data_IF_051194815606
#
_entry.id   IF_051194815606
#
_cell.length_a   1.000
_cell.length_b   1.000
_cell.length_c   1.000
_cell.angle_alpha   90.00
_cell.angle_beta   90.00
_cell.angle_gamma   90.00
#
_symmetry.space_group_name_H-M   'P 1'
#
loop_
_entity.id
_entity.type
_entity.pdbx_description
1 polymer ?
#
# COMPACT_ATOMS: atom_id res chain seq x y z
N UNK A 1 73.60 -42.05 -16.21
CA UNK A 1 72.93 -40.49 -15.94
C UNK A 1 71.01 -40.60 -16.87
N UNK A 2 70.28 -40.27 -16.19
CA UNK A 2 69.48 -39.72 -16.31
C UNK A 2 68.73 -38.40 -16.35
N UNK A 3 69.05 -38.04 -17.24
CA UNK A 3 67.74 -36.29 -17.00
C UNK A 3 66.54 -36.77 -16.86
N UNK A 4 66.21 -36.12 -16.21
CA UNK A 4 64.69 -35.88 -15.20
C UNK A 4 64.41 -34.61 -16.39
N UNK A 5 63.58 -34.40 -17.01
CA UNK A 5 62.76 -33.48 -17.59
C UNK A 5 61.57 -32.83 -16.57
N UNK A 6 61.83 -31.52 -16.25
CA UNK A 6 60.35 -30.76 -15.54
C UNK A 6 59.51 -30.61 -16.70
N UNK A 7 58.28 -30.81 -16.48
CA UNK A 7 57.28 -30.54 -16.93
C UNK A 7 56.93 -29.04 -15.87
N UNK A 8 56.65 -28.00 -16.84
CA UNK A 8 55.73 -26.98 -16.20
C UNK A 8 54.09 -27.11 -16.13
N UNK A 9 53.70 -26.94 -15.40
CA UNK A 9 52.40 -26.99 -15.34
C UNK A 9 51.86 -26.24 -15.48
N UNK A 10 51.23 -25.19 -16.33
CA UNK A 10 50.67 -23.78 -16.52
C UNK A 10 49.39 -24.09 -15.95
N UNK A 11 48.94 -23.50 -14.54
CA UNK A 11 47.72 -23.13 -14.04
C UNK A 11 46.90 -22.21 -14.57
N UNK A 12 45.74 -22.10 -15.70
CA UNK A 12 45.41 -21.09 -16.21
C UNK A 12 43.99 -20.80 -15.05
N UNK A 13 44.21 -20.15 -14.56
CA UNK A 13 43.42 -19.52 -13.08
C UNK A 13 41.97 -18.74 -13.78
N UNK A 14 41.53 -19.25 -14.37
CA UNK A 14 39.82 -18.64 -15.25
C UNK A 14 39.22 -17.62 -14.16
N UNK A 15 39.39 -16.17 -14.25
CA UNK A 15 38.22 -15.06 -12.93
C UNK A 15 37.00 -15.37 -14.02
N UNK A 16 36.24 -16.12 -13.13
CA UNK A 16 34.78 -15.98 -13.26
C UNK A 16 34.34 -14.49 -12.98
N UNK A 17 34.42 -13.42 -13.36
CA UNK A 17 33.50 -11.97 -12.88
C UNK A 17 32.05 -12.79 -12.66
N UNK A 18 31.42 -12.60 -12.10
CA UNK A 18 29.89 -12.86 -11.89
C UNK A 18 29.49 -11.46 -11.79
N UNK A 19 28.69 -11.28 -12.61
CA UNK A 19 27.98 -10.23 -12.97
C UNK A 19 26.44 -10.33 -11.73
N UNK A 20 26.99 -9.85 -10.46
CA UNK A 20 25.84 -9.53 -9.85
C UNK A 20 25.23 -8.94 -10.46
N UNK A 21 23.76 -9.10 -11.06
CA UNK A 21 22.47 -8.64 -11.61
C UNK A 21 21.87 -7.91 -9.92
N UNK A 22 22.27 -6.69 -10.06
CA UNK A 22 21.47 -5.47 -9.28
C UNK A 22 20.11 -5.94 -10.07
N UNK A 23 19.22 -6.87 -9.65
CA UNK A 23 17.38 -6.34 -9.83
C UNK A 23 17.17 -5.60 -8.78
N UNK A 24 17.05 -4.71 -9.60
CA UNK A 24 15.93 -3.49 -9.05
C UNK A 24 14.64 -3.98 -8.77
N UNK A 25 14.25 -3.84 -7.80
CA UNK A 25 12.86 -4.50 -7.54
C UNK A 25 12.05 -3.31 -8.17
N UNK A 26 11.67 -3.23 -8.88
CA UNK A 26 10.65 -2.52 -9.82
C UNK A 26 9.09 -2.07 -8.76
N UNK A 27 9.76 -0.53 -8.64
CA UNK A 27 8.61 0.05 -7.80
C UNK A 27 7.03 -0.74 -8.16
N UNK A 28 6.10 -1.01 -7.00
CA UNK A 28 4.45 -1.37 -7.58
C UNK A 28 4.06 -0.54 -8.50
N UNK A 29 3.41 -0.87 -9.54
CA UNK A 29 3.20 -0.18 -10.84
C UNK A 29 1.58 0.96 -10.34
N UNK A 30 2.23 1.90 -10.37
CA UNK A 30 1.14 2.81 -10.00
C UNK A 30 -0.53 2.60 -10.44
N UNK A 31 -1.44 2.24 -9.28
CA UNK A 31 -2.85 2.07 -9.54
C UNK A 31 -3.23 2.87 -10.61
N UNK A 32 -4.34 2.63 -11.32
CA UNK A 32 -5.17 3.12 -12.70
C UNK A 32 -5.98 4.03 -11.90
N UNK A 33 -6.17 5.85 -12.11
CA UNK A 33 -7.55 6.25 -11.18
C UNK A 33 -8.51 5.80 -11.20
N UNK A 34 -9.34 6.34 -10.01
CA UNK A 34 -10.96 5.80 -9.87
C UNK A 34 -11.56 6.00 -10.75
N UNK A 35 -12.45 5.65 -11.87
CA UNK A 35 -13.27 6.27 -12.67
C UNK A 35 -14.21 7.43 -12.57
N UNK A 36 -14.91 7.79 -11.32
CA UNK A 36 -15.85 8.78 -11.32
C UNK A 36 -14.54 9.59 -10.97
N UNK A 37 -13.57 9.87 -10.20
CA UNK A 37 -12.97 11.21 -9.06
C UNK A 37 -11.57 11.28 -9.68
N UNK A 38 -10.85 10.13 -10.45
CA UNK A 38 -9.64 10.42 -10.87
C UNK A 38 -8.65 10.07 -10.00
N UNK A 39 -9.06 9.51 -8.71
CA UNK A 39 -8.34 9.27 -7.18
C UNK A 39 -7.71 7.98 -7.72
N UNK A 40 -6.14 8.24 -7.24
CA UNK A 40 -5.40 7.05 -7.17
C UNK A 40 -4.90 6.40 -5.46
N UNK A 41 -4.31 5.05 -5.55
CA UNK A 41 -4.02 5.10 -4.50
C UNK A 41 -2.43 5.26 -4.31
N UNK A 42 -2.14 6.20 -3.25
CA UNK A 42 -1.36 7.19 -2.70
C UNK A 42 -0.11 6.37 -2.45
N UNK A 43 1.02 6.78 -2.99
CA UNK A 43 2.70 5.94 -2.81
C UNK A 43 2.53 5.98 -1.22
N UNK A 44 3.04 5.04 -0.61
CA UNK A 44 3.51 4.93 0.71
C UNK A 44 2.46 4.95 2.08
N UNK A 45 1.20 5.26 1.31
CA UNK A 45 0.36 5.02 2.35
C UNK A 45 0.16 3.87 3.70
N UNK A 46 0.58 2.97 3.58
CA UNK A 46 0.63 1.95 4.35
C UNK A 46 1.91 2.56 5.58
N UNK A 47 2.77 3.47 6.05
CA UNK A 47 3.77 3.92 6.37
C UNK A 47 2.99 5.44 7.27
N UNK A 48 1.67 5.75 7.08
CA UNK A 48 0.95 6.67 7.61
C UNK A 48 0.47 6.13 9.15
N UNK A 49 0.36 7.32 9.60
CA UNK A 49 -0.17 7.02 11.16
C UNK A 49 -2.12 6.82 10.66
N UNK A 50 -2.12 5.34 11.76
CA UNK A 50 -3.19 5.07 11.74
C UNK A 50 -4.43 6.60 12.98
N UNK A 51 -5.34 6.52 12.39
CA UNK A 51 -6.72 7.85 12.86
C UNK A 51 -7.22 6.70 13.37
N UNK A 52 -8.22 5.55 12.91
CA UNK A 52 -8.95 5.17 13.70
C UNK A 52 -9.41 3.14 13.35
N UNK A 53 -9.57 2.66 14.13
CA UNK A 53 -9.65 1.24 13.52
C UNK A 53 -11.62 1.37 13.85
N UNK A 54 -12.08 0.21 12.75
CA UNK A 54 -13.50 0.03 12.81
C UNK A 54 -13.55 -1.23 12.78
N UNK A 55 -14.63 -2.15 13.27
CA UNK A 55 -15.29 -3.10 12.64
C UNK A 55 -17.00 -2.72 12.28
N UNK A 56 -16.99 -3.45 11.13
CA UNK A 56 -17.99 -4.05 10.14
C UNK A 56 -18.83 -5.11 10.63
N UNK A 57 -20.09 -5.10 10.78
CA UNK A 57 -20.64 -6.67 11.15
C UNK A 57 -21.71 -6.90 9.92
N UNK A 58 -21.80 -7.98 9.83
CA UNK A 58 -22.64 -8.15 8.52
C UNK A 58 -23.64 -7.38 7.65
N UNK A 59 -23.58 -7.14 6.90
CA UNK A 59 -23.58 -8.25 5.53
C UNK A 59 -21.80 -8.12 5.33
N UNK A 60 -20.94 -7.45 5.45
CA UNK A 60 -19.78 -7.06 5.16
C UNK A 60 -18.55 -7.31 5.70
N UNK A 61 -18.90 -8.12 7.27
CA UNK A 61 -17.87 -8.62 7.80
C UNK A 61 -16.31 -8.45 8.21
N UNK A 62 -16.59 -7.15 8.10
CA UNK A 62 -14.71 -6.75 8.06
C UNK A 62 -14.02 -6.17 9.51
N UNK A 63 -13.09 -6.11 9.36
CA UNK A 63 -11.95 -5.57 10.16
C UNK A 63 -11.13 -4.31 9.59
N UNK A 64 -11.21 -3.26 9.58
CA UNK A 64 -10.97 -1.94 9.11
C UNK A 64 -10.02 -0.99 9.99
N UNK A 65 -9.09 0.13 8.90
CA UNK A 65 -8.76 0.95 9.68
C UNK A 65 -7.90 1.69 8.76
N UNK A 66 -7.99 3.23 9.43
CA UNK A 66 -8.47 4.42 8.99
C UNK A 66 -6.87 4.91 8.86
N UNK A 67 -6.17 4.94 7.65
CA UNK A 67 -4.63 6.20 8.18
C UNK A 67 -4.91 7.43 7.29
N UNK A 68 -4.30 8.41 7.70
CA UNK A 68 -3.99 9.61 7.27
C UNK A 68 -2.83 10.07 7.20
N UNK A 69 -2.74 10.62 6.04
CA UNK A 69 -1.43 11.49 5.34
C UNK A 69 -0.72 12.81 6.47
N UNK A 70 -0.08 13.15 6.56
CA UNK A 70 0.54 14.30 7.30
C UNK A 70 -0.46 15.22 7.58
N UNK A 71 -1.01 16.02 6.34
CA UNK A 71 -2.03 16.87 6.65
C UNK A 71 -3.34 16.84 7.32
N UNK A 72 -3.68 15.51 7.16
CA UNK A 72 -4.85 14.50 7.86
C UNK A 72 -4.22 14.70 9.56
N UNK A 73 -3.68 14.09 9.87
CA UNK A 73 -2.94 14.25 11.08
C UNK A 73 -2.86 15.50 11.49
N UNK A 74 -2.19 16.44 11.30
CA UNK A 74 -1.86 17.44 11.61
C UNK A 74 -3.68 18.65 11.91
N UNK A 75 -4.56 17.98 10.80
CA UNK A 75 -5.59 18.65 11.11
C UNK A 75 -6.41 18.43 12.45
N UNK A 76 -6.34 17.14 12.54
CA UNK A 76 -6.60 16.17 13.43
C UNK A 76 -6.38 16.52 15.30
N UNK A 77 -4.86 16.97 15.14
CA UNK A 77 -4.08 17.23 16.20
C UNK A 77 -4.38 18.60 16.55
N UNK A 78 -5.25 19.46 15.52
CA UNK A 78 -5.34 20.84 15.89
C UNK A 78 -7.05 21.23 15.85
N UNK A 79 -8.00 19.63 15.57
CA UNK A 79 -9.47 20.21 15.78
C UNK A 79 -9.45 21.09 14.74
N UNK A 80 -9.31 21.05 13.49
CA UNK A 80 -9.55 22.15 12.27
C UNK A 80 -10.29 21.57 11.58
N UNK A 81 -11.21 21.80 11.35
CA UNK A 81 -12.65 21.78 10.39
C UNK A 81 -13.17 22.57 9.68
N UNK A 82 -13.16 22.80 8.60
CA UNK A 82 -12.90 21.39 7.59
C UNK A 82 -11.53 21.28 7.15
N UNK A 83 -11.67 19.51 6.89
CA UNK A 83 -9.95 19.53 6.75
C UNK A 83 -9.52 20.40 5.85
N UNK A 84 -8.44 20.83 5.41
CA UNK A 84 -7.74 21.43 4.62
C UNK A 84 -7.59 20.73 3.41
N UNK A 85 -7.28 21.31 2.20
CA UNK A 85 -7.06 20.56 0.82
C UNK A 85 -5.40 19.89 1.15
N UNK A 86 -5.33 18.76 0.33
CA UNK A 86 -4.34 18.35 0.37
C UNK A 86 -4.78 16.81 1.39
N UNK A 87 -5.31 17.38 1.94
CA UNK A 87 -5.57 15.84 3.23
C UNK A 87 -5.98 14.75 2.62
N UNK A 88 -5.56 13.65 3.17
CA UNK A 88 -5.79 12.48 2.12
C UNK A 88 -6.01 11.17 3.39
N UNK A 89 -7.15 10.41 3.14
CA UNK A 89 -7.54 9.52 4.03
C UNK A 89 -7.25 8.29 3.22
N UNK A 90 -6.78 7.03 3.93
CA UNK A 90 -6.61 5.64 3.46
C UNK A 90 -7.55 4.65 4.05
N UNK A 91 -8.90 4.24 3.91
CA UNK A 91 -9.25 3.01 4.43
C UNK A 91 -9.15 1.41 3.75
N UNK A 92 -8.19 0.73 4.73
CA UNK A 92 -7.88 -0.39 4.52
C UNK A 92 -9.02 -1.37 5.48
N UNK A 93 -9.69 -2.33 4.43
CA UNK A 93 -10.65 -3.22 5.24
C UNK A 93 -10.24 -4.56 4.89
N UNK A 94 -10.29 -5.45 5.62
CA UNK A 94 -9.91 -7.17 5.65
C UNK A 94 -10.73 -7.84 6.10
N UNK A 95 -11.62 -8.83 5.37
CA UNK A 95 -12.07 -9.86 6.23
C UNK A 95 -11.58 -10.04 7.62
N UNK A 96 -13.24 -10.63 8.60
CA UNK A 96 -12.72 -11.44 9.94
C UNK A 96 -12.43 -12.48 9.76
N UNK A 97 -11.66 -13.15 10.61
CA UNK A 97 -10.64 -14.33 10.29
C UNK A 97 -10.47 -14.74 12.25
N UNK A 98 -10.97 -15.41 12.28
CA UNK A 98 -10.64 -16.70 13.85
C UNK A 98 -8.90 -16.56 13.98
N UNK A 99 -9.04 -16.01 14.85
CA UNK A 99 -7.07 -16.36 15.28
C UNK A 99 -7.21 -17.55 15.21
N UNK A 100 -6.07 -18.29 15.18
CA UNK A 100 -5.45 -19.96 15.76
C UNK A 100 -5.41 -19.61 16.68
N UNK A 101 -4.18 -18.69 17.19
CA UNK A 101 -3.98 -19.00 18.82
C UNK A 101 -4.67 -18.05 20.21
N UNK A 102 -5.93 -17.84 19.89
CA UNK A 102 -6.55 -16.99 20.69
C UNK A 102 -8.29 -17.34 20.32
N UNK A 103 -8.89 -18.40 20.70
CA UNK A 103 -9.94 -18.70 20.71
C UNK A 103 -10.96 -17.33 20.82
N UNK A 104 -11.07 -16.40 21.82
CA UNK A 104 -11.59 -15.25 21.77
C UNK A 104 -11.30 -13.92 20.64
N UNK A 105 -10.42 -14.12 20.08
CA UNK A 105 -10.01 -13.12 19.21
C UNK A 105 -9.80 -13.24 17.82
N UNK A 106 -10.40 -12.19 17.34
CA UNK A 106 -10.47 -11.99 15.80
C UNK A 106 -9.61 -11.09 15.28
N UNK A 107 -8.62 -11.70 13.97
CA UNK A 107 -7.93 -10.55 13.13
C UNK A 107 -8.18 -10.87 11.96
N UNK A 108 -7.23 -9.87 11.02
CA UNK A 108 -7.62 -9.49 9.76
C UNK A 108 -7.46 -10.58 9.33
N UNK A 109 -8.19 -10.97 8.11
CA UNK A 109 -7.88 -11.75 6.88
C UNK A 109 -7.20 -11.27 5.77
N UNK A 110 -8.30 -12.09 4.41
CA UNK A 110 -7.96 -11.36 3.51
C UNK A 110 -8.25 -9.81 2.84
N UNK A 111 -7.22 -9.11 2.31
CA UNK A 111 -7.62 -7.84 2.15
C UNK A 111 -8.84 -7.72 1.08
N UNK A 112 -9.88 -6.83 1.14
CA UNK A 112 -11.24 -6.81 0.68
C UNK A 112 -10.88 -5.35 -0.29
N UNK A 113 -10.58 -4.39 0.41
CA UNK A 113 -10.50 -2.99 -0.31
C UNK A 113 -9.97 -2.22 -0.13
N UNK A 114 -9.66 -1.22 -0.35
CA UNK A 114 -8.56 0.11 -0.07
C UNK A 114 -9.60 1.32 -0.84
N UNK A 115 -9.74 2.10 0.04
CA UNK A 115 -10.77 3.16 -0.07
C UNK A 115 -9.78 4.37 0.06
N UNK A 116 -9.88 5.35 -0.80
CA UNK A 116 -9.43 6.61 -0.32
C UNK A 116 -10.18 7.55 -1.10
N UNK A 117 -10.13 8.92 -0.16
CA UNK A 117 -10.74 10.47 0.20
C UNK A 117 -9.51 11.51 -0.09
N UNK A 118 -9.18 11.97 -1.29
CA UNK A 118 -8.99 12.93 -1.40
C UNK A 118 -9.83 14.09 -1.19
N UNK A 119 -9.12 15.35 -0.18
CA UNK A 119 -9.55 17.00 -0.19
C UNK A 119 -9.13 17.79 -1.27
N UNK A 120 -9.88 18.01 -1.89
CA UNK A 120 -9.31 19.37 -3.16
C UNK A 120 -10.85 20.26 -3.16
N UNK A 121 -10.90 21.43 -2.65
CA UNK A 121 -12.26 21.98 -2.57
C UNK A 121 -12.73 22.55 -4.13
N UNK A 122 -11.52 22.59 -4.77
CA UNK A 122 -11.68 23.01 -6.46
C UNK A 122 -11.88 21.90 -7.21
N UNK A 123 -11.48 21.05 -7.02
CA UNK A 123 -11.90 19.77 -8.38
C UNK A 123 -12.96 19.13 -7.76
N UNK A 124 -12.98 18.97 -6.41
CA UNK A 124 -14.57 18.16 -5.43
C UNK A 124 -15.38 19.49 -5.02
N UNK A 125 -15.69 19.98 -6.08
CA UNK A 125 -16.97 21.39 -5.18
C UNK A 125 -17.88 20.57 -5.26
N UNK A 126 -18.62 19.67 -6.05
CA UNK A 126 -19.80 19.05 -6.26
C UNK A 126 -20.28 17.86 -5.04
N UNK A 127 -18.89 17.34 -4.06
CA UNK A 127 -19.13 16.52 -3.27
C UNK A 127 -18.42 17.06 -1.87
N UNK A 128 -18.59 18.33 -1.80
CA UNK A 128 -17.79 19.05 -0.62
C UNK A 128 -16.74 18.86 -0.65
N UNK A 129 -16.14 18.99 -1.29
CA UNK A 129 -14.35 19.27 -2.23
C UNK A 129 -13.91 17.85 -1.62
N UNK A 130 -14.46 16.66 -1.48
CA UNK A 130 -13.99 14.80 -1.25
C UNK A 130 -14.16 15.02 -2.75
N UNK A 131 -12.74 13.92 -3.57
CA UNK A 131 -12.73 12.96 -4.06
C UNK A 131 -12.61 11.69 -3.93
N UNK A 132 -13.35 10.27 -4.45
CA UNK A 132 -13.57 9.19 -3.82
C UNK A 132 -12.79 8.24 -5.00
N UNK A 133 -12.10 7.51 -4.46
CA UNK A 133 -11.43 5.71 -4.80
C UNK A 133 -11.73 4.79 -3.95
N UNK A 134 -12.46 3.84 -4.56
CA UNK A 134 -11.99 2.35 -4.46
C UNK A 134 -11.61 1.72 -5.24
N UNK A 135 -10.64 0.47 -4.66
CA UNK A 135 -9.94 -0.63 -5.27
C UNK A 135 -10.12 -1.80 -4.65
N UNK A 136 -10.09 -2.89 -5.36
CA UNK A 136 -9.89 -4.12 -5.18
C UNK A 136 -8.71 -4.91 -6.09
N UNK A 137 -7.36 -5.67 -5.21
CA UNK A 137 -6.27 -5.90 -5.69
C UNK A 137 -5.58 -4.94 -6.23
N UNK A 138 -5.84 -3.73 -5.84
CA UNK A 138 -5.01 -3.17 -6.64
C UNK A 138 -5.78 -2.13 -7.93
N UNK A 139 -6.86 -2.55 -8.38
CA UNK A 139 -7.53 -2.40 -9.68
C UNK A 139 -8.68 -1.18 -9.05
N UNK A 140 -9.31 0.11 -9.44
CA UNK A 140 -10.12 0.68 -9.43
C UNK A 140 -11.63 0.24 -9.58
N UNK A 141 -12.51 0.17 -9.09
CA UNK A 141 -13.62 -0.39 -9.33
C UNK A 141 -14.87 1.23 -9.52
N UNK A 142 -16.17 0.52 -10.07
CA UNK A 142 -17.00 1.98 -10.59
C UNK A 142 -17.86 1.13 -9.26
N UNK A 143 -17.31 1.52 -8.21
CA UNK A 143 -18.48 1.47 -7.42
C UNK A 143 -18.58 3.06 -6.47
N UNK A 144 -19.69 3.70 -6.74
CA UNK A 144 -20.13 4.77 -5.77
C UNK A 144 -19.59 4.95 -4.73
N UNK A 145 -19.15 5.86 -4.13
CA UNK A 145 -18.77 6.10 -3.00
C UNK A 145 -19.47 7.06 -2.04
N UNK A 146 -20.43 6.86 -1.88
CA UNK A 146 -21.31 7.46 -0.97
C UNK A 146 -21.41 7.44 0.70
#
# INVERSE_FOLDING_TARGET
>A
MRKIRLAQVALNAALLLGTVGHHALAEPAKSAPSPIYGVTIPDGYRKWQMIAPAEEAAPLDELRVVLGNPAAIKAIEKSTLPYPDGTILVKLAYKRKQSPEFATATIPGEPTTVQVMVKDSRRYASTGGWGFGRFINGQPVDAAQH
#
